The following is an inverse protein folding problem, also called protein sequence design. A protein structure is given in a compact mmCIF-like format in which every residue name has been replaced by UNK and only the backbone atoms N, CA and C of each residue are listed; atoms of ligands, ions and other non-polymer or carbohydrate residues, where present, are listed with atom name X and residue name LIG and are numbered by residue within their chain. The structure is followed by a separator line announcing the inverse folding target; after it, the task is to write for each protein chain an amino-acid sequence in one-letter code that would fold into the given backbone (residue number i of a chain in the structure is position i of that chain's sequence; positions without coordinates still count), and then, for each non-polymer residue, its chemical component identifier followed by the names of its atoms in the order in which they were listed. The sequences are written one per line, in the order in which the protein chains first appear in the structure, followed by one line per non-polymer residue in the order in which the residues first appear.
data_IF_312625145692
#
_entry.id   IF_312625145692
#
_cell.length_a   1.000
_cell.length_b   1.000
_cell.length_c   1.000
_cell.angle_alpha   90.00
_cell.angle_beta   90.00
_cell.angle_gamma   90.00
#
_symmetry.space_group_name_H-M   'P 1'
#
loop_
_entity.id
_entity.type
_entity.pdbx_description
1 polymer ?
#
# COMPACT_ATOMS: atom_id res chain seq x y z
N UNK A 1 7.40 6.20 -18.90
CA UNK A 1 7.73 5.62 -17.52
C UNK A 1 9.79 5.25 -17.49
N UNK A 2 10.67 5.28 -16.55
CA UNK A 2 11.92 5.09 -16.60
C UNK A 2 12.21 4.37 -15.47
N UNK A 3 12.89 3.15 -15.66
CA UNK A 3 13.09 2.23 -14.72
C UNK A 3 14.19 2.72 -13.94
N UNK A 4 13.98 2.50 -12.36
CA UNK A 4 14.69 2.94 -11.27
C UNK A 4 15.22 2.18 -10.55
N UNK A 5 14.30 0.76 -10.30
CA UNK A 5 15.18 -0.65 -9.85
C UNK A 5 14.50 -1.49 -10.23
N UNK A 6 15.05 -2.97 -10.60
CA UNK A 6 14.21 -4.38 -10.92
C UNK A 6 15.03 -5.46 -9.69
N UNK A 7 14.30 -6.69 -10.34
CA UNK A 7 14.81 -7.55 -9.25
C UNK A 7 13.98 -8.20 -7.95
N UNK A 8 12.41 -7.30 -8.37
CA UNK A 8 11.74 -7.95 -7.47
C UNK A 8 10.80 -8.92 -7.99
N UNK A 9 10.10 -9.92 -7.52
CA UNK A 9 9.12 -10.48 -7.49
C UNK A 9 7.85 -10.07 -7.31
N UNK A 10 7.39 -9.47 -5.79
CA UNK A 10 5.87 -9.04 -5.98
C UNK A 10 6.19 -7.38 -5.33
N UNK A 11 6.73 -6.34 -5.57
CA UNK A 11 7.15 -5.24 -4.67
C UNK A 11 5.63 -4.37 -4.66
N UNK A 12 5.84 -4.53 -3.23
CA UNK A 12 4.98 -3.49 -2.06
C UNK A 12 4.80 -2.69 -1.12
N UNK A 13 4.17 -1.82 -0.89
CA UNK A 13 4.77 -1.01 0.03
C UNK A 13 5.89 0.44 -0.25
N UNK A 14 5.95 0.60 -1.51
CA UNK A 14 7.24 1.63 -1.25
C UNK A 14 7.03 2.78 -0.92
N UNK A 15 8.12 3.07 0.11
CA UNK A 15 8.77 4.27 0.41
C UNK A 15 9.80 5.15 0.60
N UNK A 16 9.33 6.21 0.40
CA UNK A 16 10.63 7.21 -0.11
C UNK A 16 11.30 7.58 1.73
N UNK A 17 12.41 7.64 1.98
CA UNK A 17 12.76 7.92 3.08
C UNK A 17 14.30 8.54 3.21
N UNK A 18 14.41 9.96 3.29
CA UNK A 18 15.82 10.32 3.25
C UNK A 18 16.62 10.16 2.14
N UNK A 19 15.94 10.27 1.13
CA UNK A 19 16.55 10.02 -0.24
C UNK A 19 16.86 8.75 -0.57
N UNK A 20 15.79 7.74 -0.08
CA UNK A 20 16.24 6.44 -0.38
C UNK A 20 14.67 5.88 -0.48
N UNK A 21 14.83 4.95 -1.68
CA UNK A 21 13.64 3.66 -1.62
C UNK A 21 13.76 2.99 -1.21
N UNK A 22 12.17 2.73 -0.04
CA UNK A 22 12.48 1.46 0.38
C UNK A 22 11.15 0.43 0.29
N UNK A 23 11.38 -1.02 -0.09
CA UNK A 23 10.04 -1.58 -0.55
C UNK A 23 10.25 -3.22 -0.23
N UNK A 24 8.74 -3.74 0.11
CA UNK A 24 8.63 -5.37 0.42
C UNK A 24 8.60 -5.77 -0.46
N UNK A 25 9.51 -6.95 -0.76
CA UNK A 25 8.88 -7.66 -1.71
C UNK A 25 8.35 -9.09 -1.20
N UNK A 26 6.90 -9.22 -1.13
CA UNK A 26 6.14 -9.95 -0.87
C UNK A 26 6.28 -11.80 -0.95
N UNK A 27 6.46 -11.82 -2.29
CA UNK A 27 6.43 -13.14 -2.86
C UNK A 27 7.97 -13.49 -2.94
N UNK A 28 9.04 -12.72 -3.07
CA UNK A 28 10.83 -12.49 -3.35
C UNK A 28 11.53 -12.72 -1.85
N UNK A 29 10.63 -12.32 -0.94
CA UNK A 29 10.51 -12.75 0.59
C UNK A 29 11.67 -11.82 0.79
N UNK A 30 11.85 -10.51 0.44
CA UNK A 30 13.22 -9.43 0.93
C UNK A 30 12.19 -8.08 1.19
N UNK A 31 13.46 -7.54 1.88
CA UNK A 31 13.28 -5.82 1.92
C UNK A 31 14.43 -5.29 0.90
N UNK A 32 13.72 -4.56 -0.17
CA UNK A 32 14.85 -3.69 -0.47
C UNK A 32 15.26 -2.82 -0.43
N UNK A 33 16.04 -1.88 -0.53
CA UNK A 33 16.40 -0.85 -0.16
C UNK A 33 17.61 -0.25 -1.11
N UNK A 34 17.91 1.18 -1.43
CA UNK A 34 18.75 2.04 -1.75
C UNK A 34 19.38 3.13 -0.56
N UNK A 35 19.38 3.11 0.32
CA UNK A 35 19.51 3.42 1.72
C UNK A 35 20.87 3.85 1.79
N UNK A 36 21.55 2.53 1.52
CA UNK A 36 22.88 1.94 1.42
C UNK A 36 24.07 2.44 0.12
N UNK A 37 23.38 3.64 -1.17
CA UNK A 37 24.19 4.19 -2.36
C UNK A 37 24.13 2.99 -3.08
N UNK A 38 23.28 1.61 -3.16
CA UNK A 38 23.37 0.79 -3.91
C UNK A 38 21.81 -0.10 -3.46
N UNK A 39 20.67 0.10 -4.65
CA UNK A 39 19.75 -1.18 -4.94
C UNK A 39 20.34 -2.62 -4.27
N UNK A 40 19.73 -2.70 -3.17
CA UNK A 40 20.24 -4.30 -2.66
C UNK A 40 18.78 -4.95 -1.74
N UNK A 41 18.97 -6.17 -1.66
CA UNK A 41 17.88 -6.79 -0.85
C UNK A 41 18.44 -7.59 0.40
N UNK A 42 17.73 -7.45 1.37
CA UNK A 42 17.90 -7.95 2.66
C UNK A 42 17.06 -9.42 2.63
N UNK A 43 17.10 -10.82 3.14
CA UNK A 43 16.28 -11.86 3.31
C UNK A 43 15.20 -11.54 4.16
N UNK A 44 13.96 -11.78 4.59
CA UNK A 44 13.26 -11.82 5.20
C UNK A 44 12.46 -12.77 5.91
N UNK A 45 12.83 -13.27 6.80
CA UNK A 45 12.01 -14.40 7.93
C UNK A 45 10.64 -14.29 7.96
N UNK A 46 10.71 -13.24 8.79
CA UNK A 46 9.01 -12.18 8.74
C UNK A 46 8.86 -11.37 7.38
N UNK A 47 7.70 -11.70 6.60
CA UNK A 47 7.48 -10.95 5.35
C UNK A 47 6.49 -9.84 5.77
N UNK A 48 7.37 -9.03 5.83
CA UNK A 48 6.55 -7.45 5.70
C UNK A 48 5.64 -7.64 4.09
N UNK A 49 4.42 -6.36 4.05
CA UNK A 49 3.79 -6.01 3.20
C UNK A 49 4.07 -4.41 3.30
N UNK A 50 2.68 -4.06 3.60
CA UNK A 50 3.27 -2.26 3.76
C UNK A 50 4.19 -2.01 4.96
N UNK A 51 4.97 -0.69 4.59
CA UNK A 51 5.94 -0.27 5.33
C UNK A 51 5.38 0.94 6.04
N UNK A 52 6.15 1.39 6.44
CA UNK A 52 6.29 3.02 7.42
C UNK A 52 7.19 3.28 8.35
N UNK A 53 7.67 5.16 8.08
CA UNK A 53 8.84 5.72 8.69
C UNK A 53 7.65 6.41 10.42
N UNK A 54 8.19 5.83 11.27
CA UNK A 54 8.28 6.73 12.23
C UNK A 54 8.06 7.80 12.12
N UNK A 55 7.67 9.00 13.37
CA UNK A 55 8.51 10.20 13.27
C UNK A 55 9.81 10.16 13.88
N UNK A 56 10.08 9.01 14.41
CA UNK A 56 11.50 9.27 15.17
C UNK A 56 12.47 8.61 14.13
N UNK A 57 11.55 8.57 12.99
CA UNK A 57 12.60 7.84 11.94
C UNK A 57 13.21 6.42 12.12
N UNK A 58 11.93 5.29 13.16
CA UNK A 58 12.26 3.78 12.65
C UNK A 58 11.59 3.58 11.78
N UNK A 59 12.05 2.55 10.76
CA UNK A 59 10.81 1.78 9.78
C UNK A 59 9.81 0.70 10.67
N UNK A 60 9.09 0.70 10.11
CA UNK A 60 7.72 -0.44 10.73
C UNK A 60 7.43 -0.91 9.22
N UNK A 61 6.73 -1.95 9.77
CA UNK A 61 6.16 -3.03 8.38
C UNK A 61 4.80 -3.74 8.90
N UNK A 62 3.74 -4.07 8.01
CA UNK A 62 3.12 -4.93 8.52
C UNK A 62 3.54 -6.55 7.88
N UNK A 63 3.64 -7.49 9.27
CA UNK A 63 4.13 -8.50 9.46
C UNK A 63 2.56 -9.43 8.49
N UNK A 64 2.66 -9.43 7.20
CA UNK A 64 1.93 -10.26 6.38
C UNK A 64 1.16 -11.19 6.79
N UNK A 65 1.46 -12.75 7.50
CA UNK A 65 0.71 -13.74 7.94
C UNK A 65 0.94 -13.30 9.60
N UNK A 66 1.15 -12.68 9.88
CA UNK A 66 2.69 -12.84 12.02
C UNK A 66 1.15 -11.68 12.48
N UNK A 67 -0.13 -11.29 12.25
CA UNK A 67 -0.44 -10.44 13.09
C UNK A 67 -0.06 -9.52 13.98
N UNK A 68 1.15 -8.65 13.19
CA UNK A 68 2.34 -7.96 14.26
C UNK A 68 2.23 -6.81 13.15
N UNK A 69 2.73 -5.74 14.00
CA UNK A 69 3.81 -4.52 13.50
C UNK A 69 4.82 -4.67 14.11
N UNK A 70 5.83 -5.10 12.71
CA UNK A 70 7.30 -5.40 13.05
C UNK A 70 7.71 -3.88 12.94
N UNK A 71 9.09 -3.65 13.81
CA UNK A 71 9.79 -2.15 13.75
C UNK A 71 11.54 -2.97 13.23
N UNK A 72 12.39 -2.71 12.65
CA UNK A 72 13.52 -2.70 11.33
C UNK A 72 14.44 -2.73 12.41
N UNK A 73 15.11 -3.28 12.96
CA UNK A 73 16.68 -3.48 13.74
C UNK A 73 17.65 -2.90 12.74
N UNK A 74 17.65 -3.50 11.46
CA UNK A 74 18.66 -3.35 10.60
C UNK A 74 19.35 -4.80 9.73
N UNK A 75 18.50 -5.66 10.45
CA UNK A 75 18.35 -7.22 10.15
C UNK A 75 17.31 -8.01 9.95
N UNK A 76 16.95 -7.75 10.95
CA UNK A 76 15.41 -8.61 11.25
C UNK A 76 14.19 -7.65 11.40
N UNK A 77 13.27 -8.10 11.77
CA UNK A 77 11.85 -7.13 12.10
C UNK A 77 11.70 -7.66 13.79
N UNK A 78 11.85 -6.88 14.72
CA UNK A 78 11.48 -7.23 16.38
C UNK A 78 9.91 -6.80 16.27
N UNK A 79 9.05 -7.21 17.13
CA UNK A 79 7.66 -6.67 17.40
C UNK A 79 7.49 -5.42 17.81
N UNK A 80 7.04 -4.29 17.15
CA UNK A 80 6.40 -3.06 17.60
C UNK A 80 5.39 -3.13 18.51
N UNK A 81 4.25 -3.54 17.57
CA UNK A 81 2.69 -4.38 18.72
C UNK A 81 2.06 -5.61 18.00
N UNK A 82 1.62 -6.10 19.02
CA UNK A 82 1.05 -7.46 19.08
C UNK A 82 -0.52 -7.27 18.17
N UNK A 83 -1.16 -7.86 16.99
CA UNK A 83 -2.06 -7.42 16.33
C UNK A 83 -2.82 -8.81 16.73
N UNK A 84 -2.54 -10.04 17.12
CA UNK A 84 -3.19 -11.21 17.72
C UNK A 84 -4.38 -11.44 17.91
N UNK A 85 -4.76 -10.34 19.07
CA UNK A 85 -6.72 -10.54 19.23
C UNK A 85 -7.65 -9.71 18.02
N UNK A 86 -6.65 -9.20 17.72
CA UNK A 86 -7.61 -7.88 16.17
C UNK A 86 -7.65 -8.40 15.23
N UNK A 87 -6.62 -9.03 14.42
CA UNK A 87 -6.21 -9.32 13.31
C UNK A 87 -7.19 -10.90 13.05
N UNK A 88 -7.64 -10.68 12.01
CA UNK A 88 -8.31 -12.02 11.36
C UNK A 88 -7.73 -12.48 10.11
N UNK A 89 -6.99 -11.91 9.58
CA UNK A 89 -6.93 -12.08 7.60
C UNK A 89 -5.26 -12.22 8.32
N UNK A 90 -4.67 -11.79 6.64
CA UNK A 90 -3.76 -11.07 6.48
C UNK A 90 -3.53 -9.86 6.49
N UNK A 91 -1.73 -9.03 6.92
CA UNK A 91 -2.17 -7.85 6.65
C UNK A 91 -1.52 -7.22 5.54
N UNK A 92 -2.05 -6.05 4.92
CA UNK A 92 -1.87 -5.67 4.03
C UNK A 92 -0.85 -4.34 3.93
N UNK A 93 -1.17 -3.07 3.44
CA UNK A 93 -0.94 -1.62 3.62
C UNK A 93 -1.06 -0.95 4.95
N UNK A 94 0.09 -0.28 5.44
CA UNK A 94 0.17 0.38 6.33
C UNK A 94 0.42 2.19 6.26
N UNK A 95 -0.08 2.94 7.01
CA UNK A 95 0.44 4.43 7.06
C UNK A 95 0.52 4.40 8.59
N UNK A 96 0.91 6.49 8.58
CA UNK A 96 0.98 6.21 9.83
C UNK A 96 0.74 8.40 10.29
N UNK A 97 0.15 8.80 11.35
CA UNK A 97 0.39 9.78 11.25
C UNK A 97 1.25 10.58 11.85
N UNK A 98 1.33 11.65 12.00
CA UNK A 98 2.18 12.84 12.89
C UNK A 98 2.35 12.83 14.47
N UNK A 99 1.36 11.82 15.43
CA UNK A 99 1.26 11.49 16.41
C UNK A 99 2.16 10.48 16.90
N UNK A 100 2.57 9.41 15.29
CA UNK A 100 3.14 8.06 15.78
C UNK A 100 2.17 6.86 15.95
N UNK A 101 0.89 7.24 15.62
CA UNK A 101 -0.24 6.19 15.73
C UNK A 101 0.22 5.99 14.30
N UNK A 102 -0.28 4.62 13.60
CA UNK A 102 -0.04 4.29 13.09
C UNK A 102 -1.85 3.11 12.66
N UNK A 103 -1.79 2.92 11.08
CA UNK A 103 -3.68 2.48 10.67
C UNK A 103 -2.80 1.24 9.68
N UNK A 104 -3.21 0.29 9.57
CA UNK A 104 -2.68 -1.20 9.05
C UNK A 104 -4.03 -1.37 8.78
N UNK A 105 -4.44 -2.05 7.44
CA UNK A 105 -5.69 -2.94 6.73
C UNK A 105 -5.24 -4.53 7.30
N UNK A 106 -6.24 -5.16 7.75
CA UNK A 106 -6.49 -6.37 7.30
C UNK A 106 -7.37 -6.80 6.75
N UNK A 107 -6.94 -7.54 5.93
CA UNK A 107 -8.17 -8.85 4.12
C UNK A 107 -8.79 -9.54 4.79
N UNK A 108 -8.78 -9.89 5.92
CA UNK A 108 -9.85 -10.63 6.88
C UNK A 108 -10.17 -12.80 6.38
N UNK A 109 -9.27 -12.53 4.71
CA UNK A 109 -9.59 -13.54 4.12
C UNK A 109 -8.00 -14.01 3.26
N UNK A 110 -7.38 -14.93 3.43
CA UNK A 110 -6.33 -15.40 2.54
C UNK A 110 -7.11 -15.46 1.14
N UNK A 111 -7.62 -14.39 -0.11
CA UNK A 111 -7.60 -15.24 -1.26
C UNK A 111 -6.82 -16.12 -2.39
N UNK A 112 -5.83 -15.86 -1.98
CA UNK A 112 -4.35 -16.78 -2.63
C UNK A 112 -4.82 -18.27 -1.78
N UNK A 113 -5.16 -18.53 -0.40
CA UNK A 113 -5.84 -19.93 -0.32
C UNK A 113 -6.89 -20.43 -0.08
N UNK A 114 -7.30 -19.74 -1.50
CA UNK A 114 -9.06 -20.19 -1.37
C UNK A 114 -10.07 -19.80 -0.95
N UNK A 115 -9.78 -19.08 0.44
CA UNK A 115 -10.06 -18.78 1.58
C UNK A 115 -11.67 -17.77 0.96
N UNK A 116 -13.06 -17.83 1.63
CA UNK A 116 -14.30 -17.31 1.31
C UNK A 116 -14.12 -15.72 1.74
N UNK A 117 -14.18 -14.76 0.89
CA UNK A 117 -14.45 -12.81 0.80
C UNK A 117 -14.99 -12.78 2.12
N UNK A 118 -14.63 -11.88 3.34
CA UNK A 118 -14.94 -11.27 4.13
C UNK A 118 -15.26 -10.02 4.26
N UNK A 119 -15.70 -9.48 4.54
CA UNK A 119 -15.05 -7.74 4.92
C UNK A 119 -14.07 -7.88 6.03
N UNK A 120 -12.97 -6.88 5.69
CA UNK A 120 -11.64 -6.85 6.66
C UNK A 120 -12.03 -4.99 7.19
N UNK A 121 -10.80 -5.15 8.12
CA UNK A 121 -10.92 -4.14 9.24
C UNK A 121 -9.69 -2.94 8.89
N UNK A 122 -9.67 -2.23 9.22
CA UNK A 122 -8.46 -1.00 9.70
C UNK A 122 -8.62 -1.13 11.26
N UNK A 123 -7.03 -1.40 11.56
CA UNK A 123 -6.23 -1.64 13.09
C UNK A 123 -5.45 -0.37 13.31
N UNK A 124 -5.58 0.06 14.06
CA UNK A 124 -5.34 1.39 15.04
C UNK A 124 -4.31 0.51 16.13
N UNK A 125 -3.04 0.81 15.66
CA UNK A 125 -1.73 0.92 16.68
C UNK A 125 -1.46 2.53 17.25
N UNK A 126 -1.69 2.71 18.94
CA UNK A 126 -1.07 4.05 18.87
C UNK A 126 0.21 4.17 19.34
N UNK A 127 0.89 5.27 19.42
CA UNK A 127 2.18 5.48 19.39
C UNK A 127 2.59 4.57 20.83
N UNK A 128 1.62 4.36 21.56
CA UNK A 128 1.97 3.49 23.39
C UNK A 128 1.57 2.31 23.11
N UNK A 129 1.36 1.74 21.71
CA UNK A 129 1.86 0.30 21.51
C UNK A 129 0.51 -0.47 21.65
N UNK A 130 -0.62 0.22 21.79
CA UNK A 130 -2.06 0.01 22.11
C UNK A 130 -2.89 0.08 21.06
N UNK A 131 -4.09 -0.96 21.15
CA UNK A 131 -4.76 -1.83 19.41
C UNK A 131 -5.74 -1.77 19.84
N UNK A 132 -6.45 -1.04 18.13
CA UNK A 132 -7.85 -0.78 18.38
C UNK A 132 -8.23 -1.04 17.16
N UNK A 133 -9.54 -1.87 17.05
CA UNK A 133 -10.22 -2.05 15.50
C UNK A 133 -10.71 -0.16 15.54
N UNK A 134 -10.29 0.66 14.27
CA UNK A 134 -10.30 1.74 13.77
C UNK A 134 -11.60 2.05 12.64
N UNK A 135 -12.31 0.82 11.87
CA UNK A 135 -13.21 0.66 11.20
C UNK A 135 -13.37 -0.65 10.61
N UNK A 136 -14.63 -1.32 10.90
CA UNK A 136 -15.15 -2.60 10.54
C UNK A 136 -15.65 -2.58 8.67
N UNK A 137 -15.64 -3.77 8.16
CA UNK A 137 -16.93 -3.85 7.44
C UNK A 137 -15.64 -3.10 6.08
N UNK A 138 -14.44 -3.34 6.00
CA UNK A 138 -13.76 -2.84 4.84
C UNK A 138 -13.73 -3.81 3.82
N UNK A 139 -13.94 -3.79 2.55
CA UNK A 139 -13.80 -4.87 1.67
C UNK A 139 -12.52 -4.83 1.16
N UNK A 140 -11.74 -6.19 1.16
CA UNK A 140 -10.28 -6.10 0.99
C UNK A 140 -9.76 -4.95 0.68
N UNK A 141 -9.33 -4.43 2.14
CA UNK A 141 -8.49 -3.17 1.81
C UNK A 141 -7.31 -3.18 1.44
N UNK A 142 -6.95 -2.17 1.38
CA UNK A 142 -5.47 -2.01 0.65
C UNK A 142 -4.95 -0.93 0.88
N UNK A 143 -4.02 -0.15 0.22
CA UNK A 143 -3.10 1.59 0.59
C UNK A 143 -4.51 2.49 1.06
N UNK A 144 -3.25 3.16 1.98
CA UNK A 144 -3.94 4.02 2.56
C UNK A 144 -3.20 4.83 2.98
N UNK A 145 -4.13 6.62 2.90
CA UNK A 145 -3.59 7.71 2.78
C UNK A 145 -4.05 8.81 3.79
N UNK A 146 -3.49 9.30 4.49
CA UNK A 146 -4.02 10.59 5.27
C UNK A 146 -4.43 12.12 4.13
N UNK A 147 -5.19 12.61 4.58
CA UNK A 147 -5.54 13.74 3.42
C UNK A 147 -5.60 15.16 4.99
N UNK A 148 -5.88 16.38 4.22
CA UNK A 148 -6.28 17.16 4.82
C UNK A 148 -5.53 17.37 6.29
N UNK A 149 -4.51 17.05 7.07
CA UNK A 149 -3.29 17.29 7.54
C UNK A 149 -3.86 15.88 8.43
N UNK A 150 -4.64 15.11 8.07
CA UNK A 150 -4.78 13.67 9.11
C UNK A 150 -6.21 13.93 9.47
N UNK A 151 -7.08 14.91 8.74
CA UNK A 151 -8.52 14.99 9.34
C UNK A 151 -9.01 14.06 8.66
N UNK A 152 -8.92 12.77 7.35
CA UNK A 152 -9.52 12.41 6.34
C UNK A 152 -8.33 11.27 6.26
N UNK A 153 -8.94 10.20 6.09
CA UNK A 153 -8.07 8.66 5.69
C UNK A 153 -8.68 8.23 4.70
N UNK A 154 -8.25 7.78 3.51
CA UNK A 154 -8.47 7.46 2.38
C UNK A 154 -7.90 5.94 2.15
N UNK A 155 -8.92 4.98 1.76
CA UNK A 155 -8.37 3.14 1.83
C UNK A 155 -9.06 3.28 0.32
N UNK A 156 -8.30 2.42 -0.25
CA UNK A 156 -8.90 1.55 -1.64
C UNK A 156 -8.92 0.46 -0.85
N UNK A 157 -10.74 -0.10 -1.65
CA UNK A 157 -11.38 -0.91 -1.82
C UNK A 157 -10.90 -1.85 -2.58
N UNK A 158 -10.36 -2.87 -2.92
CA UNK A 158 -9.88 -3.02 -3.75
C UNK A 158 -11.43 -4.61 -5.04
N UNK A 159 -12.00 -5.50 -3.96
CA UNK A 159 -13.22 -5.56 -4.10
C UNK A 159 -14.28 -4.75 -4.50
N UNK A 160 -13.86 -3.62 -4.00
CA UNK A 160 -15.65 -2.50 -4.15
C UNK A 160 -15.01 -1.74 -5.49
N UNK A 161 -13.94 -1.81 -5.59
CA UNK A 161 -13.68 -1.04 -7.19
C UNK A 161 -13.58 0.34 -6.61
N UNK A 162 -13.28 1.00 -4.98
CA UNK A 162 -13.35 2.41 -4.91
C UNK A 162 -12.62 2.93 -4.02
N UNK A 163 -12.21 4.00 -3.61
CA UNK A 163 -11.71 4.82 -2.68
C UNK A 163 -12.47 5.00 -1.42
N UNK A 164 -12.89 4.73 -0.39
CA UNK A 164 -13.44 5.29 0.81
C UNK A 164 -12.53 5.97 1.73
N UNK A 165 -13.14 7.34 2.14
CA UNK A 165 -13.16 8.12 2.65
C UNK A 165 -13.18 8.29 4.93
N UNK A 166 -12.53 8.26 5.28
CA UNK A 166 -13.47 8.54 6.77
C UNK A 166 -12.95 9.81 7.23
N UNK A 167 -13.25 10.29 8.44
CA UNK A 167 -13.15 11.29 9.14
C UNK A 167 -12.43 10.58 10.42
N UNK A 168 -11.49 10.90 10.25
CA UNK A 168 -10.38 10.85 11.47
C UNK A 168 -10.90 11.55 13.34
N UNK A 169 -10.98 10.81 14.24
CA UNK A 169 -11.64 11.38 15.28
C UNK A 169 -10.28 11.26 16.60
N UNK A 170 -10.47 12.41 16.98
CA UNK A 170 -9.23 12.62 17.77
C UNK A 170 -8.57 11.84 18.69
N UNK A 171 -9.46 10.34 19.12
CA UNK A 171 -8.45 9.11 19.48
C UNK A 171 -8.07 8.34 18.72
N UNK A 172 -8.39 8.61 17.23
CA UNK A 172 -7.69 8.06 16.12
C UNK A 172 -8.91 6.75 15.54
N UNK A 173 -9.94 6.89 15.85
CA UNK A 173 -11.14 5.88 15.52
C UNK A 173 -11.35 6.80 13.88
N UNK A 174 -11.99 5.84 13.14
CA UNK A 174 -12.66 6.38 12.04
C UNK A 174 -14.39 6.23 11.53
N UNK A 175 -14.39 7.74 11.31
CA UNK A 175 -16.17 7.51 11.32
C UNK A 175 -16.59 8.29 9.90
N UNK A 176 -17.76 8.35 9.98
CA UNK A 176 -18.08 9.44 8.77
C UNK A 176 -17.82 8.97 7.33
N UNK A 177 -17.93 7.48 7.18
CA UNK A 177 -17.80 6.85 6.25
C UNK A 177 -18.25 7.35 4.81
N UNK A 178 -17.76 7.20 3.72
CA UNK A 178 -18.30 8.43 2.38
C UNK A 178 -17.39 7.57 1.33
N UNK A 179 -17.95 7.03 0.15
CA UNK A 179 -17.47 6.74 -1.00
C UNK A 179 -16.48 8.06 -1.51
N UNK A 180 -14.98 8.35 -1.54
CA UNK A 180 -14.80 9.16 -2.15
C UNK A 180 -14.31 9.18 -3.14
N UNK A 181 -14.54 7.66 -4.20
CA UNK A 181 -13.90 7.92 -5.38
C UNK A 181 -14.45 6.53 -6.13
N UNK A 182 -15.62 6.59 -7.14
CA UNK A 182 -15.93 5.42 -7.94
C UNK A 182 -14.76 4.60 -9.29
N UNK A 183 -13.82 4.13 -8.78
CA UNK A 183 -12.80 3.95 -9.54
C UNK A 183 -13.14 2.81 -11.09
N UNK A 184 -14.04 1.95 -10.56
CA UNK A 184 -14.65 1.23 -11.94
C UNK A 184 -15.23 2.72 -12.73
N UNK A 185 -16.15 3.30 -12.35
CA UNK A 185 -16.24 4.92 -13.02
C UNK A 185 -15.25 5.40 -13.87
N UNK A 186 -14.33 5.74 -12.98
CA UNK A 186 -13.51 6.95 -13.56
C UNK A 186 -12.62 6.26 -13.77
N UNK A 187 -11.66 4.98 -13.55
CA UNK A 187 -10.63 4.52 -14.21
C UNK A 187 -10.90 3.66 -15.08
N UNK A 188 -12.20 3.05 -14.89
CA UNK A 188 -12.52 1.44 -16.12
C UNK A 188 -12.93 0.36 -15.13
N UNK A 189 -13.68 -0.37 -15.89
CA UNK A 189 -14.42 -1.74 -15.46
C UNK A 189 -13.43 -2.86 -14.41
N UNK A 190 -11.89 -2.79 -15.07
CA UNK A 190 -11.48 -3.66 -14.57
C UNK A 190 -10.46 -3.18 -13.48
N UNK A 191 -10.30 -1.74 -13.13
CA UNK A 191 -9.53 -1.11 -12.32
C UNK A 191 -9.71 -1.99 -10.84
N UNK A 192 -8.52 -2.39 -10.26
CA UNK A 192 -8.93 -2.78 -8.89
C UNK A 192 -7.80 -1.67 -8.30
N UNK A 193 -7.87 -0.88 -7.65
CA UNK A 193 -7.49 -0.43 -6.54
C UNK A 193 -6.91 -0.88 -5.81
N UNK A 194 -5.42 -0.13 -5.07
CA UNK A 194 -4.24 -0.95 -4.57
C UNK A 194 -3.60 -0.58 -3.86
N UNK A 195 -2.09 -0.48 -3.71
CA UNK A 195 -1.26 0.41 -3.03
C UNK A 195 -1.88 2.42 -3.61
N UNK A 196 -2.01 3.05 -2.84
CA UNK A 196 -2.29 4.38 -2.65
C UNK A 196 -1.24 5.67 -1.76
N UNK A 197 -1.08 6.75 -2.29
CA UNK A 197 -0.04 7.59 -1.54
C UNK A 197 -1.09 9.26 -2.23
N UNK A 198 -0.74 10.12 -1.03
CA UNK A 198 -1.25 11.23 -0.78
C UNK A 198 -0.27 12.23 -1.68
N UNK A 199 -1.43 13.10 -2.28
CA UNK A 199 -0.90 13.63 -3.44
C UNK A 199 -1.70 15.03 -3.75
N UNK A 200 -1.32 16.30 -2.27
CA UNK A 200 -1.70 17.32 -2.70
C UNK A 200 -3.64 17.49 -2.27
N UNK A 201 -4.12 17.74 -3.31
CA UNK A 201 -5.56 17.78 -2.82
C UNK A 201 -5.97 16.37 -3.22
N UNK A 202 -5.64 15.19 -3.19
CA UNK A 202 -6.05 14.05 -3.42
C UNK A 202 -4.96 13.08 -3.25
N UNK A 203 -5.18 11.65 -4.32
CA UNK A 203 -4.36 11.03 -3.81
C UNK A 203 -3.90 9.88 -4.98
N UNK A 204 -2.75 10.09 -5.50
CA UNK A 204 -1.97 8.52 -6.31
C UNK A 204 -2.55 7.29 -5.82
N UNK A 205 -3.24 6.62 -7.01
CA UNK A 205 -3.58 5.38 -7.03
C UNK A 205 -3.18 4.43 -8.11
N UNK A 206 -2.58 3.69 -7.88
CA UNK A 206 -2.32 2.05 -8.06
C UNK A 206 -3.39 1.26 -8.43
N UNK A 207 -3.94 0.94 -9.73
CA UNK A 207 -5.14 0.22 -10.36
C UNK A 207 -5.13 -1.59 -10.41
N UNK A 208 -4.27 -1.98 -10.02
CA UNK A 208 -3.24 -2.97 -10.70
C UNK A 208 -3.92 -3.42 -12.47
N UNK A 209 -4.85 -4.50 -12.23
CA UNK A 209 -5.88 -5.02 -13.51
C UNK A 209 -6.21 -4.00 -14.44
N UNK A 210 -6.17 -2.65 -13.76
CA UNK A 210 -6.71 -1.36 -14.61
C UNK A 210 -5.68 -0.75 -15.41
N UNK A 211 -4.41 -1.33 -15.23
CA UNK A 211 -3.15 -0.81 -15.83
C UNK A 211 -2.64 0.78 -16.34
N UNK A 212 -3.16 1.39 -14.82
CA UNK A 212 -3.33 2.86 -14.81
C UNK A 212 -2.44 2.92 -13.34
N UNK A 213 -2.28 4.23 -13.28
CA UNK A 213 -1.94 4.56 -12.04
C UNK A 213 -2.13 6.15 -12.39
N UNK A 214 -3.52 6.52 -11.08
CA UNK A 214 -4.20 7.53 -11.57
C UNK A 214 -4.09 8.41 -9.97
N UNK A 215 -4.24 9.58 -10.65
CA UNK A 215 -4.36 11.05 -9.82
C UNK A 215 -5.66 11.46 -9.40
N UNK A 216 -6.40 11.35 -8.42
CA UNK A 216 -7.26 11.41 -8.10
C UNK A 216 -8.00 11.89 -7.10
N UNK A 217 -8.89 12.92 -6.83
CA UNK A 217 -9.88 13.85 -6.10
C UNK A 217 -11.17 13.18 -5.64
N UNK A 218 -11.87 13.89 -4.72
CA UNK A 218 -13.02 13.63 -4.32
C UNK A 218 -14.39 13.37 -5.71
N UNK A 219 -14.56 12.33 -6.21
CA UNK A 219 -15.14 11.58 -7.00
C UNK A 219 -15.09 12.65 -8.49
N UNK A 220 -13.70 12.66 -8.23
CA UNK A 220 -13.06 13.23 -9.96
C UNK A 220 -11.44 12.21 -10.30
N UNK A 221 -11.25 11.96 -11.62
CA UNK A 221 -9.76 11.75 -11.93
C UNK A 221 -9.60 12.88 -12.34
N UNK A 222 -8.20 13.38 -11.83
CA UNK A 222 -7.42 14.62 -12.26
C UNK A 222 -6.69 14.33 -13.30
N UNK A 223 -5.85 13.24 -13.26
CA UNK A 223 -4.94 12.87 -14.31
C UNK A 223 -4.74 10.90 -14.09
N UNK A 224 -4.45 10.63 -15.28
CA UNK A 224 -4.18 9.14 -15.49
C UNK A 224 -2.50 8.66 -16.15
N UNK A 225 -2.02 7.67 -15.76
CA UNK A 225 -0.78 7.30 -16.24
C UNK A 225 -0.68 5.96 -17.09
N UNK A 226 -0.89 5.41 -17.92
CA UNK A 226 -1.14 3.76 -18.67
C UNK A 226 0.27 3.10 -17.90
N UNK A 227 0.45 1.99 -17.71
CA UNK A 227 1.42 1.17 -17.54
C UNK A 227 1.21 0.47 -18.51
N UNK A 228 0.64 -0.41 -19.19
CA UNK A 228 0.29 -1.06 -19.93
C UNK A 228 1.57 -1.79 -20.89
N UNK A 229 2.11 -2.68 -21.07
CA UNK A 229 0.84 -4.52 -20.49
C UNK A 229 1.04 -4.25 -19.19
N UNK A 230 2.02 -3.87 -18.28
CA UNK A 230 2.70 -3.73 -16.83
C UNK A 230 1.36 -3.28 -16.01
N UNK A 231 1.17 -4.33 -14.75
CA UNK A 231 0.25 -3.99 -13.24
C UNK A 231 0.90 -3.20 -12.61
N UNK A 232 0.28 -1.86 -12.22
CA UNK A 232 1.17 -1.21 -10.84
C UNK A 232 0.24 -1.49 -9.61
N UNK A 233 1.12 -1.75 -8.74
CA UNK A 233 0.69 -2.64 -7.53
C UNK A 233 0.59 -1.85 -6.22
N UNK A 234 1.58 -1.04 -6.25
CA UNK A 234 1.64 0.62 -5.33
C UNK A 234 2.51 1.64 -5.71
N UNK A 235 2.49 2.90 -5.28
CA UNK A 235 3.16 4.05 -5.31
C UNK A 235 3.34 4.94 -4.47
N UNK A 236 4.52 5.75 -4.45
CA UNK A 236 4.84 6.95 -3.31
C UNK A 236 5.30 8.22 -4.55
N UNK A 237 6.09 9.18 -3.61
CA UNK A 237 5.96 10.14 -4.36
C UNK A 237 7.41 10.34 -3.19
N UNK A 238 8.75 10.86 -4.33
CA UNK A 238 10.26 11.61 -3.18
C UNK A 238 10.11 12.30 -2.98
N UNK A 239 11.35 13.00 -2.54
CA UNK A 239 11.39 14.45 -1.81
C UNK A 239 11.18 15.58 -2.98
N UNK A 240 11.25 15.17 -4.24
CA UNK A 240 11.23 16.10 -5.19
C UNK A 240 9.37 16.05 -5.94
N UNK A 241 8.54 14.99 -5.36
CA UNK A 241 7.08 14.97 -5.90
C UNK A 241 7.38 14.06 -7.35
N UNK A 242 8.37 13.45 -7.41
CA UNK A 242 8.39 12.53 -8.64
C UNK A 242 7.91 11.13 -8.36
N UNK A 243 6.59 10.87 -9.04
CA UNK A 243 6.54 9.71 -8.84
C UNK A 243 6.94 8.45 -8.83
N UNK A 244 7.04 8.00 -8.07
CA UNK A 244 7.81 6.23 -8.05
C UNK A 244 6.40 5.06 -8.08
N UNK A 245 6.63 3.80 -8.73
CA UNK A 245 5.45 3.02 -8.75
C UNK A 245 5.80 1.89 -8.55
N UNK A 246 5.59 0.58 -8.58
CA UNK A 246 5.91 -0.77 -8.32
C UNK A 246 5.08 -1.24 -9.71
N UNK A 247 5.50 -2.03 -10.87
CA UNK A 247 5.09 -2.19 -11.74
C UNK A 247 5.32 -3.80 -12.05
N UNK A 248 4.20 -4.47 -11.94
CA UNK A 248 4.41 -6.21 -12.21
C UNK A 248 4.52 -6.39 -13.66
N UNK A 249 5.25 -7.34 -14.26
CA UNK A 249 5.16 -7.85 -15.73
C UNK A 249 4.96 -9.18 -15.25
N UNK A 250 3.83 -9.73 -16.06
CA UNK A 250 3.38 -11.37 -15.98
C UNK A 250 3.67 -12.17 -17.06
N UNK A 251 4.73 -11.29 -18.23
CA UNK A 251 4.91 -12.28 -19.35
C UNK A 251 3.50 -12.41 -20.29
N UNK A 252 2.53 -11.83 -20.23
CA UNK A 252 1.62 -11.86 -20.75
C UNK A 252 0.20 -12.79 -19.75
N UNK A 253 0.85 -13.49 -18.71
CA UNK A 253 -0.43 -14.15 -18.41
C UNK A 253 -1.12 -13.83 -17.55
N UNK A 254 -2.49 -14.13 -17.33
CA UNK A 254 -3.51 -13.73 -16.25
C UNK A 254 -2.86 -13.44 -15.53
N UNK A 255 -2.87 -12.41 -14.47
CA UNK A 255 -2.11 -11.65 -13.38
C UNK A 255 -2.32 -12.39 -12.17
N UNK A 256 -3.43 -13.31 -11.72
CA UNK A 256 -3.76 -14.17 -11.07
C UNK A 256 -3.08 -15.40 -10.82
N UNK A 257 -2.73 -16.51 -12.02
CA UNK A 257 -2.04 -17.17 -12.40
C UNK A 257 -0.49 -17.29 -12.55
N UNK A 258 -0.04 -16.23 -13.02
CA UNK A 258 1.29 -15.93 -13.04
C UNK A 258 1.91 -15.75 -11.25
N UNK A 259 1.13 -14.88 -10.38
CA UNK A 259 0.86 -15.26 -9.34
C UNK A 259 1.24 -15.94 -8.14
N UNK A 260 0.07 -17.12 -8.62
CA UNK A 260 -0.32 -18.27 -8.30
C UNK A 260 1.38 -19.05 -8.57
N UNK A 261 1.92 -19.24 -9.23
CA UNK A 261 3.66 -19.63 -9.81
C UNK A 261 4.61 -18.68 -9.71
N UNK A 262 4.35 -17.93 -8.84
CA UNK A 262 5.51 -16.73 -8.82
C UNK A 262 6.52 -16.54 -9.66
N UNK A 263 5.58 -16.45 -11.31
CA UNK A 263 5.41 -16.09 -12.41
C UNK A 263 6.20 -14.74 -12.38
N UNK A 264 5.61 -13.64 -11.85
CA UNK A 264 5.66 -12.21 -11.91
C UNK A 264 7.21 -11.66 -11.93
N UNK A 265 7.50 -10.42 -12.53
CA UNK A 265 8.46 -9.83 -12.08
C UNK A 265 8.15 -8.01 -11.59
N UNK A 266 8.48 -7.69 -10.86
CA UNK A 266 8.55 -6.09 -10.74
C UNK A 266 9.42 -5.19 -10.78
N UNK A 267 9.14 -4.49 -11.46
CA UNK A 267 10.21 -2.98 -11.17
C UNK A 267 9.78 -1.82 -11.13
N UNK A 268 10.26 -0.72 -9.96
CA UNK A 268 10.22 0.37 -9.56
C UNK A 268 10.67 1.06 -10.97
N UNK A 269 9.64 1.56 -11.10
CA UNK A 269 9.79 3.22 -12.16
C UNK A 269 9.40 4.47 -11.38
N UNK A 270 10.28 5.63 -12.40
CA UNK A 270 9.59 6.83 -12.42
C UNK A 270 8.73 7.01 -13.45
N UNK A 271 7.50 7.33 -13.22
CA UNK A 271 6.20 7.96 -13.88
C UNK A 271 6.34 9.40 -13.75
N UNK A 272 6.18 10.15 -15.59
CA UNK A 272 6.55 11.34 -15.15
C UNK A 272 5.13 11.74 -15.62
N UNK A 273 4.18 12.47 -15.23
CA UNK A 273 2.70 12.76 -15.28
C UNK A 273 3.02 13.70 -17.11
N UNK A 274 1.87 13.12 -17.71
CA UNK A 274 2.01 13.78 -18.86
C UNK A 274 2.20 15.16 -18.88
N UNK A 275 2.57 15.54 -20.19
CA UNK A 275 2.91 17.13 -20.00
C UNK A 275 1.37 17.94 -20.21
N UNK A 276 1.21 18.90 -19.17
CA UNK A 276 0.06 19.41 -19.10
C UNK A 276 -0.59 20.24 -20.28
N UNK A 277 -1.67 19.83 -21.09
CA UNK A 277 -2.27 20.50 -22.07
C UNK A 277 -3.01 21.33 -21.69
#
# INVERSE_FOLDING_TARGET
MRTYATGMTWGEGPRWHDGALWLSDTQGRRLWTDAGGAWTATPLESVSNGLWFLPDGRLTGAMMDEKRIGVWDGGRWQTYADLAPLGVGPLGDLVGDAAGNLYVDDVAFAAARGESPRPGRIILVRADGTTAVAAEDVEFPNGLAFLDGGATLVVAETSRQRLTAFRVAADGTLHDRRTYADIARLVGPEARPDGIWPAGDGVWVATTTGQVVARVREGELAESIGTSPGFPIACCLDDRGRLLATVADTGGEPLFAALARKAVTTTAVLLDPPPHR
#
